data_IF_075811596527
#
_entry.id   IF_075811596527
#
_cell.length_a   1.000
_cell.length_b   1.000
_cell.length_c   1.000
_cell.angle_alpha   90.00
_cell.angle_beta   90.00
_cell.angle_gamma   90.00
#
_symmetry.space_group_name_H-M   'P 1'
#
loop_
_entity.id
_entity.type
_entity.pdbx_description
1 polymer ?
#
# COMPACT_ATOMS: atom_id res chain seq x y z
N UNK A 1 11.79 -19.18 58.37
CA UNK A 1 12.56 -19.24 57.18
C UNK A 1 11.60 -18.71 56.00
N UNK A 2 11.35 -17.41 55.70
CA UNK A 2 10.08 -17.13 54.56
C UNK A 2 11.23 -16.23 53.68
N UNK A 3 10.80 -16.51 52.41
CA UNK A 3 11.25 -16.09 51.33
C UNK A 3 12.15 -16.57 50.44
N UNK A 4 11.80 -17.59 49.35
CA UNK A 4 12.35 -18.49 48.19
C UNK A 4 11.60 -18.39 46.98
N UNK A 5 10.21 -18.37 47.39
CA UNK A 5 9.25 -18.77 45.59
C UNK A 5 8.65 -17.53 44.87
N UNK A 6 8.75 -16.25 45.67
CA UNK A 6 7.52 -15.25 44.98
C UNK A 6 8.15 -14.34 43.83
N UNK A 7 9.63 -14.97 43.46
CA UNK A 7 10.15 -13.92 42.19
C UNK A 7 10.40 -14.92 41.18
N UNK A 8 10.13 -16.05 41.18
CA UNK A 8 10.04 -16.96 40.41
C UNK A 8 8.79 -16.87 39.74
N UNK A 9 7.62 -16.69 40.34
CA UNK A 9 6.40 -16.32 39.60
C UNK A 9 5.81 -14.88 39.06
N UNK A 10 6.46 -14.24 39.69
CA UNK A 10 6.30 -13.11 39.11
C UNK A 10 7.34 -12.40 37.59
N UNK A 11 8.14 -12.63 37.47
CA UNK A 11 8.99 -12.57 36.43
C UNK A 11 8.08 -13.45 35.00
N UNK A 12 7.84 -14.82 35.43
CA UNK A 12 7.25 -15.57 34.58
C UNK A 12 5.98 -15.23 34.06
N UNK A 13 5.24 -14.29 35.03
CA UNK A 13 3.67 -13.41 34.36
C UNK A 13 4.68 -12.79 33.94
N UNK A 14 5.46 -11.39 34.22
CA UNK A 14 5.85 -10.70 33.23
C UNK A 14 6.35 -10.92 32.01
N UNK A 15 6.49 -11.94 32.08
CA UNK A 15 7.55 -12.81 30.56
C UNK A 15 6.22 -13.05 29.49
N UNK A 16 5.32 -13.77 30.23
CA UNK A 16 4.25 -13.92 29.37
C UNK A 16 3.44 -13.08 29.00
N UNK A 17 3.37 -12.04 29.66
CA UNK A 17 2.26 -10.91 29.23
C UNK A 17 3.20 -9.90 28.34
N UNK A 18 4.17 -9.66 28.73
CA UNK A 18 5.56 -9.22 27.50
C UNK A 18 5.02 -9.97 25.79
N UNK A 19 5.11 -11.34 26.25
CA UNK A 19 5.13 -11.96 24.50
C UNK A 19 3.29 -12.02 24.08
N UNK A 20 2.54 -12.07 25.13
CA UNK A 20 1.35 -11.67 24.62
C UNK A 20 1.02 -10.77 24.21
N UNK A 21 1.44 -9.30 24.82
CA UNK A 21 1.93 -7.87 24.00
C UNK A 21 2.47 -7.97 22.39
N UNK A 22 3.66 -8.92 22.54
CA UNK A 22 3.63 -8.82 21.16
C UNK A 22 3.01 -9.42 19.73
N UNK A 23 2.62 -10.23 20.73
CA UNK A 23 1.51 -11.49 19.91
C UNK A 23 0.34 -10.58 19.20
N UNK A 24 -0.14 -10.09 20.28
CA UNK A 24 -1.38 -8.67 20.17
C UNK A 24 -0.79 -7.46 19.30
N UNK A 25 0.10 -7.05 19.15
CA UNK A 25 0.71 -6.46 18.59
C UNK A 25 1.01 -6.41 16.73
N UNK A 26 1.22 -7.78 16.25
CA UNK A 26 1.16 -8.48 15.34
C UNK A 26 0.22 -8.62 14.52
N UNK A 27 -0.62 -9.22 15.87
CA UNK A 27 -2.60 -9.59 15.12
C UNK A 27 -2.79 -8.43 14.57
N UNK A 28 -2.62 -7.21 14.69
CA UNK A 28 -3.26 -6.14 14.59
C UNK A 28 -2.46 -5.64 13.28
N UNK A 29 -1.47 -6.13 12.87
CA UNK A 29 -1.46 -5.26 11.45
C UNK A 29 -1.79 -5.89 9.97
N UNK A 30 -3.09 -5.95 9.56
CA UNK A 30 -4.03 -6.43 8.59
C UNK A 30 -3.91 -4.89 8.38
N UNK A 31 -2.67 -5.38 7.19
CA UNK A 31 -2.26 -4.02 6.14
C UNK A 31 -3.73 -3.94 5.24
N UNK A 32 -4.61 -3.32 5.57
CA UNK A 32 -5.71 -2.70 4.70
C UNK A 32 -5.53 -2.40 3.68
N UNK A 33 -4.35 -2.30 2.88
CA UNK A 33 -4.45 -2.15 1.52
C UNK A 33 -5.06 -2.39 0.91
N UNK A 34 -6.24 -1.86 0.49
CA UNK A 34 -7.07 -2.74 -0.83
C UNK A 34 -6.19 -3.27 -2.01
N UNK A 35 -6.57 -3.90 -2.79
CA UNK A 35 -6.35 -4.34 -4.31
C UNK A 35 -6.14 -2.75 -4.86
N UNK A 36 -5.17 -2.68 -5.63
CA UNK A 36 -5.20 -1.03 -6.48
C UNK A 36 -5.83 -1.71 -7.64
N UNK A 37 -6.88 -0.99 -7.75
CA UNK A 37 -7.72 -1.84 -9.17
C UNK A 37 -7.29 -1.18 -10.16
N UNK A 38 -6.84 -0.13 -10.09
CA UNK A 38 -5.97 0.71 -11.59
C UNK A 38 -4.84 -0.41 -11.94
N UNK A 39 -4.15 -1.12 -11.29
CA UNK A 39 -2.58 -1.76 -12.60
C UNK A 39 -4.15 -2.98 -13.65
N UNK A 40 -5.68 -3.04 -13.49
CA UNK A 40 -6.39 -3.66 -13.94
C UNK A 40 -7.39 -3.06 -14.88
N UNK A 41 -6.65 -1.84 -15.29
CA UNK A 41 -7.42 -0.49 -15.92
C UNK A 41 -7.12 -0.48 -17.07
N UNK A 42 -7.30 -0.04 -18.25
CA UNK A 42 -6.74 0.43 -19.51
C UNK A 42 -6.87 1.76 -19.73
N UNK A 43 -5.66 2.24 -18.95
CA UNK A 43 -5.69 3.69 -19.45
C UNK A 43 -5.65 4.52 -20.87
N UNK A 44 -6.55 5.67 -20.77
CA UNK A 44 -5.93 6.56 -21.89
C UNK A 44 -6.35 7.76 -21.54
N UNK A 45 -5.72 9.15 -22.29
CA UNK A 45 -5.48 10.39 -21.71
C UNK A 45 -6.00 11.15 -23.20
N UNK A 46 -6.08 12.74 -23.07
CA UNK A 46 -6.29 13.49 -23.86
C UNK A 46 -4.97 13.98 -24.96
N UNK A 47 -3.99 13.50 -24.49
CA UNK A 47 -2.32 13.66 -25.20
C UNK A 47 -1.46 13.05 -24.38
N UNK A 48 0.18 12.87 -25.27
CA UNK A 48 1.00 12.26 -24.81
C UNK A 48 2.01 13.45 -25.29
N UNK A 49 3.25 13.26 -24.35
CA UNK A 49 5.06 13.61 -24.02
C UNK A 49 5.08 13.40 -25.31
N UNK A 50 5.46 13.83 -26.58
CA UNK A 50 6.01 13.73 -27.89
C UNK A 50 7.39 12.63 -27.42
N UNK A 51 7.87 12.79 -26.85
CA UNK A 51 9.46 12.13 -26.43
C UNK A 51 9.49 10.79 -25.73
N UNK A 52 8.09 9.90 -25.84
CA UNK A 52 8.38 8.51 -25.38
C UNK A 52 8.37 8.58 -24.26
N UNK A 53 7.78 7.45 -23.89
CA UNK A 53 7.86 7.20 -21.99
C UNK A 53 6.75 7.58 -21.17
N UNK A 54 5.94 8.35 -21.49
CA UNK A 54 5.45 9.54 -20.86
C UNK A 54 3.74 8.80 -21.17
N UNK A 55 2.98 7.66 -21.59
CA UNK A 55 2.09 7.13 -22.01
C UNK A 55 1.19 7.09 -20.58
N UNK A 56 -0.08 7.34 -21.60
CA UNK A 56 -1.44 7.09 -20.21
C UNK A 56 -0.82 5.81 -19.05
N UNK A 57 -0.64 4.73 -20.00
CA UNK A 57 -0.48 3.27 -19.26
C UNK A 57 0.50 4.16 -17.59
N UNK A 58 1.64 4.35 -18.37
CA UNK A 58 2.56 4.94 -17.41
C UNK A 58 1.80 5.38 -16.05
N UNK A 59 1.29 5.74 -16.02
CA UNK A 59 0.30 6.18 -14.48
C UNK A 59 0.13 5.32 -13.63
N UNK A 60 0.02 4.07 -14.15
CA UNK A 60 -1.04 2.61 -13.62
C UNK A 60 -0.27 1.59 -13.47
N UNK A 61 1.11 1.52 -14.14
CA UNK A 61 1.66 0.45 -14.40
C UNK A 61 2.62 -0.17 -13.23
N UNK A 62 2.28 0.12 -12.08
CA UNK A 62 2.51 -0.04 -10.36
C UNK A 62 4.38 0.62 -10.10
N UNK A 63 4.77 1.24 -11.23
CA UNK A 63 6.08 1.81 -10.34
C UNK A 63 5.63 3.38 -10.21
N UNK A 64 6.69 3.34 -8.61
CA UNK A 64 6.57 5.24 -8.56
C UNK A 64 7.66 5.44 -9.32
N UNK A 65 8.27 5.70 -10.07
CA UNK A 65 9.10 6.11 -10.58
C UNK A 65 8.73 6.57 -12.55
N UNK A 66 7.57 5.85 -12.98
CA UNK A 66 7.17 6.42 -13.97
C UNK A 66 6.10 7.14 -14.07
N UNK A 67 5.57 7.94 -14.67
CA UNK A 67 4.20 8.87 -15.22
C UNK A 67 3.92 8.64 -16.66
N UNK A 68 2.62 9.69 -16.21
CA UNK A 68 1.91 10.23 -17.80
C UNK A 68 2.33 11.47 -17.59
N UNK A 69 2.77 11.96 -18.62
CA UNK A 69 2.65 13.24 -19.05
C UNK A 69 2.26 13.61 -20.50
N UNK A 70 1.31 15.19 -20.37
CA UNK A 70 0.90 15.67 -21.92
C UNK A 70 1.62 16.07 -22.71
N UNK A 71 0.97 16.67 -23.57
CA UNK A 71 1.77 16.96 -25.28
C UNK A 71 2.61 18.73 -24.85
N UNK A 72 2.38 19.27 -23.36
CA UNK A 72 2.60 20.78 -23.03
C UNK A 72 1.73 21.41 -24.21
N UNK A 73 0.85 21.09 -24.68
CA UNK A 73 -0.04 22.40 -25.66
C UNK A 73 -1.06 22.65 -25.05
N UNK A 74 -1.04 23.20 -23.62
CA UNK A 74 -1.79 23.91 -22.78
C UNK A 74 -3.29 23.49 -23.14
N UNK A 75 -4.47 24.02 -22.01
CA UNK A 75 -5.73 23.45 -22.24
C UNK A 75 -6.31 22.47 -21.29
N UNK A 76 -7.41 22.46 -21.53
CA UNK A 76 -7.93 21.10 -20.32
C UNK A 76 -7.43 19.84 -20.81
N UNK A 77 -6.55 19.06 -19.80
CA UNK A 77 -6.33 17.62 -20.10
C UNK A 77 -7.10 16.66 -19.39
N UNK A 78 -7.15 15.23 -19.24
CA UNK A 78 -8.06 14.48 -18.85
C UNK A 78 -7.12 13.00 -19.29
N UNK A 79 -7.95 12.20 -18.34
CA UNK A 79 -7.13 10.85 -17.98
C UNK A 79 -8.05 10.32 -17.47
N UNK A 80 -8.75 9.09 -18.38
CA UNK A 80 -9.36 8.17 -17.83
C UNK A 80 -8.96 6.33 -17.88
N UNK A 81 -9.16 5.91 -17.24
CA UNK A 81 -9.52 4.39 -16.58
C UNK A 81 -11.03 3.95 -17.31
N UNK A 82 -10.62 2.79 -17.54
CA UNK A 82 -11.59 1.71 -18.08
C UNK A 82 -11.33 0.42 -17.88
N UNK A 83 -12.41 -0.43 -17.27
CA UNK A 83 -12.12 -1.66 -16.41
C UNK A 83 -13.05 -2.18 -17.62
N UNK A 84 -12.90 -3.69 -17.91
CA UNK A 84 -13.81 -4.64 -18.50
C UNK A 84 -15.27 -4.66 -17.65
N UNK A 85 -15.52 -4.73 -16.80
CA UNK A 85 -16.68 -5.02 -15.82
C UNK A 85 -16.82 -3.79 -14.48
N UNK A 86 -17.98 -3.42 -14.05
CA UNK A 86 -17.50 -3.02 -12.71
C UNK A 86 -16.99 -3.36 -11.69
N UNK A 87 -16.50 -3.16 -10.97
CA UNK A 87 -15.18 -3.73 -9.95
C UNK A 87 -15.76 -3.30 -8.57
#
# INVERSE_FOLDING_TARGET
MLAGTSRVCCGRILVLCIAVAMLLVAAGSANSQGENLALKAKATASSEFPGGGFEAARAIDGKETTRWNDNCGGGEQWFELAWDSPT
#
